data_IF_262282048018
#
_entry.id   IF_262282048018
#
_cell.length_a   1.000
_cell.length_b   1.000
_cell.length_c   1.000
_cell.angle_alpha   90.00
_cell.angle_beta   90.00
_cell.angle_gamma   90.00
#
_symmetry.space_group_name_H-M   'P 1'
#
loop_
_entity.id
_entity.type
_entity.pdbx_description
1 polymer ?
#
# COMPACT_ATOMS: atom_id res chain seq x y z
N UNK A 1 -21.55 -33.02 46.79
CA UNK A 1 -20.59 -32.21 46.36
C UNK A 1 -20.55 -31.00 45.22
N UNK A 2 -20.18 -30.28 45.96
CA UNK A 2 -20.59 -29.19 44.60
C UNK A 2 -19.26 -28.33 44.56
N UNK A 3 -18.68 -28.31 43.02
CA UNK A 3 -17.32 -28.16 42.88
C UNK A 3 -17.30 -26.54 42.70
N UNK A 4 -16.12 -25.71 43.30
CA UNK A 4 -16.24 -24.61 43.14
C UNK A 4 -14.90 -24.43 42.18
N UNK A 5 -14.80 -23.59 41.33
CA UNK A 5 -13.71 -23.05 40.34
C UNK A 5 -14.41 -22.57 39.64
N UNK A 6 -14.64 -20.61 39.74
CA UNK A 6 -13.56 -20.35 39.40
C UNK A 6 -13.26 -19.33 38.30
N UNK A 7 -13.16 -17.45 38.83
CA UNK A 7 -13.42 -16.67 38.48
C UNK A 7 -12.03 -16.47 36.94
N UNK A 8 -12.45 -16.30 35.76
CA UNK A 8 -11.84 -15.12 34.88
C UNK A 8 -12.87 -14.34 33.91
N UNK A 9 -12.24 -13.17 34.43
CA UNK A 9 -12.69 -11.64 33.39
C UNK A 9 -11.63 -12.61 32.01
N UNK A 10 -12.63 -12.93 30.80
CA UNK A 10 -11.68 -12.46 29.46
C UNK A 10 -12.38 -11.34 29.25
N UNK A 11 -11.47 -10.27 28.33
CA UNK A 11 -11.87 -9.21 27.87
C UNK A 11 -12.94 -9.86 26.67
N UNK A 12 -13.92 -9.74 26.50
CA UNK A 12 -14.81 -9.91 25.39
C UNK A 12 -13.84 -9.35 24.70
N UNK A 13 -13.59 -10.27 23.84
CA UNK A 13 -13.27 -10.21 22.29
C UNK A 13 -13.56 -8.72 21.40
N UNK A 14 -12.96 -8.41 21.47
CA UNK A 14 -13.45 -6.51 20.30
C UNK A 14 -13.53 -7.18 19.59
N UNK A 15 -14.38 -7.93 18.96
CA UNK A 15 -14.66 -8.28 17.57
C UNK A 15 -14.41 -7.20 16.21
N UNK A 16 -13.22 -6.44 16.20
CA UNK A 16 -13.28 -5.45 15.03
C UNK A 16 -13.72 -5.99 13.60
N UNK A 17 -15.00 -6.13 13.89
CA UNK A 17 -15.23 -6.02 12.29
C UNK A 17 -14.42 -5.04 11.21
N UNK A 18 -14.13 -5.14 10.38
CA UNK A 18 -12.72 -4.81 9.44
C UNK A 18 -13.47 -3.15 9.12
N UNK A 19 -13.45 -2.48 10.15
CA UNK A 19 -13.96 -1.12 9.90
C UNK A 19 -12.84 -0.01 9.47
N UNK A 20 -11.77 -0.65 9.10
CA UNK A 20 -10.28 0.12 8.55
C UNK A 20 -9.74 -0.63 7.19
N UNK A 21 -9.39 0.31 6.35
CA UNK A 21 -8.82 0.22 5.37
C UNK A 21 -6.84 0.69 4.99
N UNK A 22 -6.22 -0.08 4.73
CA UNK A 22 -5.00 0.65 4.55
C UNK A 22 -4.61 0.06 2.82
N UNK A 23 -4.20 0.72 2.31
CA UNK A 23 -3.58 0.45 0.91
C UNK A 23 -3.32 1.61 0.19
N UNK A 24 -2.51 1.31 -1.28
CA UNK A 24 -2.23 2.00 -2.30
C UNK A 24 -3.43 3.00 -2.62
N UNK A 25 -3.41 4.46 -2.80
CA UNK A 25 -4.49 5.47 -3.46
C UNK A 25 -3.76 5.72 -4.97
N UNK A 26 -2.73 6.69 -4.87
CA UNK A 26 -1.85 6.52 -6.16
C UNK A 26 -0.54 6.58 -6.18
N UNK A 27 0.00 6.46 -7.18
CA UNK A 27 1.38 6.38 -7.82
C UNK A 27 1.66 7.47 -8.57
N UNK A 28 2.35 8.71 -8.89
CA UNK A 28 2.92 10.14 -9.23
C UNK A 28 3.97 10.04 -9.85
N UNK A 29 4.78 9.40 -11.15
CA UNK A 29 6.25 9.74 -10.98
C UNK A 29 6.28 11.22 -11.67
N UNK A 30 7.46 11.70 -10.80
CA UNK A 30 7.85 13.10 -10.21
C UNK A 30 8.89 13.38 -11.50
N UNK A 31 9.81 12.79 -11.89
CA UNK A 31 10.45 12.91 -12.15
C UNK A 31 10.23 12.34 -14.20
N UNK A 32 10.50 13.01 -15.31
CA UNK A 32 10.80 12.76 -16.46
C UNK A 32 11.32 11.00 -16.81
N UNK A 33 12.17 10.66 -16.13
CA UNK A 33 12.78 9.39 -16.07
C UNK A 33 13.10 9.49 -16.85
N UNK A 34 14.47 8.91 -16.74
CA UNK A 34 15.61 7.95 -17.43
C UNK A 34 15.00 6.74 -16.94
N UNK A 35 14.67 5.92 -17.93
CA UNK A 35 14.15 4.07 -18.08
C UNK A 35 14.82 3.21 -16.45
N UNK A 36 15.44 3.65 -15.93
CA UNK A 36 16.17 3.29 -14.67
C UNK A 36 16.22 3.78 -13.55
N UNK A 37 15.41 5.35 -13.18
CA UNK A 37 15.97 6.11 -12.09
C UNK A 37 15.55 6.91 -12.28
N UNK A 38 14.63 7.58 -11.05
CA UNK A 38 13.61 8.84 -11.32
C UNK A 38 12.82 9.06 -9.36
N UNK A 39 12.07 9.96 -9.25
CA UNK A 39 11.61 10.04 -8.43
C UNK A 39 9.85 9.82 -8.34
N UNK A 40 9.52 9.46 -7.09
CA UNK A 40 8.46 8.65 -7.08
C UNK A 40 7.43 9.65 -5.90
N UNK A 41 5.80 9.63 -5.92
CA UNK A 41 5.38 9.75 -5.26
C UNK A 41 4.48 8.82 -5.02
N UNK A 42 4.45 7.48 -3.90
CA UNK A 42 2.99 6.98 -3.59
C UNK A 42 2.17 7.45 -2.07
N UNK A 43 0.76 7.71 -2.73
CA UNK A 43 -0.07 8.18 -1.15
C UNK A 43 -0.83 6.83 -1.09
N UNK A 44 -0.88 6.13 0.36
CA UNK A 44 -1.65 5.45 0.85
C UNK A 44 -3.31 6.41 1.32
N UNK A 45 -3.81 6.00 1.05
CA UNK A 45 -5.22 5.94 1.56
C UNK A 45 -5.71 5.06 2.64
N UNK A 46 -5.56 5.68 4.02
CA UNK A 46 -6.04 4.63 5.63
C UNK A 46 -7.43 5.54 6.00
N UNK A 47 -8.33 4.01 5.75
CA UNK A 47 -9.50 4.62 6.24
C UNK A 47 -10.25 4.11 7.71
N UNK A 48 -11.06 4.58 8.86
CA UNK A 48 -11.53 4.14 9.82
C UNK A 48 -12.39 4.67 10.39
N UNK A 49 -13.82 3.99 10.28
CA UNK A 49 -15.05 4.63 10.47
C UNK A 49 -15.40 5.50 9.95
N UNK A 50 -15.52 5.44 8.79
CA UNK A 50 -15.65 6.67 7.25
C UNK A 50 -14.94 7.60 7.21
N UNK A 51 -14.05 7.79 8.68
CA UNK A 51 -12.68 8.99 8.38
C UNK A 51 -11.64 8.54 7.62
N UNK A 52 -11.47 9.32 6.49
CA UNK A 52 -10.15 9.18 5.66
C UNK A 52 -8.53 9.45 5.61
N UNK A 53 -7.54 9.10 6.09
CA UNK A 53 -6.32 9.93 6.23
C UNK A 53 -5.34 8.89 4.94
N UNK A 54 -4.52 10.53 4.82
CA UNK A 54 -3.28 10.34 3.51
C UNK A 54 -2.38 9.96 4.13
N UNK A 55 -1.31 9.05 3.70
CA UNK A 55 0.09 9.23 4.11
C UNK A 55 0.97 9.29 3.07
N UNK A 56 1.80 9.48 2.60
CA UNK A 56 2.43 10.06 1.46
C UNK A 56 3.73 9.79 1.57
N UNK A 57 4.60 8.76 0.31
CA UNK A 57 5.86 8.43 0.70
C UNK A 57 6.29 9.03 -0.66
N UNK A 58 7.36 10.14 -0.78
CA UNK A 58 8.22 10.98 -1.76
C UNK A 58 9.37 10.33 -1.56
N UNK A 59 10.24 9.75 -2.93
CA UNK A 59 11.02 8.47 -2.44
C UNK A 59 12.54 8.57 -4.08
N UNK A 60 13.04 8.55 -3.91
CA UNK A 60 14.04 7.79 -5.21
C UNK A 60 13.18 6.61 -5.49
N UNK A 61 13.41 5.96 -6.92
CA UNK A 61 13.61 4.63 -7.21
C UNK A 61 14.59 4.28 -7.96
N UNK A 62 14.58 2.93 -7.86
CA UNK A 62 15.94 2.53 -9.17
C UNK A 62 15.03 1.33 -9.45
N UNK A 63 15.10 0.92 -11.16
CA UNK A 63 14.25 -0.71 -11.56
C UNK A 63 15.65 -1.08 -12.09
N UNK A 64 15.59 -2.32 -11.78
CA UNK A 64 16.34 -3.43 -12.27
C UNK A 64 15.23 -4.61 -12.68
N UNK A 65 15.30 -5.25 -13.77
CA UNK A 65 14.83 -6.36 -14.71
C UNK A 65 13.27 -6.37 -14.13
N UNK A 66 12.99 -4.68 -14.20
CA UNK A 66 11.40 -4.43 -14.79
C UNK A 66 10.43 -4.74 -12.61
N UNK A 67 11.85 -4.44 -11.87
CA UNK A 67 11.21 -4.66 -10.91
C UNK A 67 12.16 -2.99 -10.06
N UNK A 68 10.99 -1.97 -9.92
CA UNK A 68 11.00 -0.70 -9.52
C UNK A 68 11.30 -1.12 -7.69
N UNK A 69 11.97 -0.88 -7.30
CA UNK A 69 12.53 -0.64 -5.97
C UNK A 69 12.58 1.04 -5.10
N UNK A 70 11.85 1.24 -4.36
CA UNK A 70 11.24 2.74 -3.91
C UNK A 70 11.89 3.04 -2.46
N UNK A 71 12.57 3.87 -2.05
CA UNK A 71 13.17 4.01 -0.85
C UNK A 71 13.95 3.30 -0.88
N UNK A 72 14.35 2.94 0.47
CA UNK A 72 14.93 2.22 1.42
C UNK A 72 13.99 0.93 1.02
N UNK A 73 14.32 0.15 0.10
CA UNK A 73 13.11 -0.97 0.67
C UNK A 73 11.58 -0.72 1.15
N UNK A 74 11.05 0.67 0.64
CA UNK A 74 9.55 0.77 1.37
C UNK A 74 8.75 0.06 0.61
N UNK A 75 8.98 -0.01 -0.77
CA UNK A 75 7.98 0.09 -1.51
C UNK A 75 8.50 -0.65 -3.17
N UNK A 76 7.69 -1.71 -3.36
CA UNK A 76 8.33 -2.65 -4.95
C UNK A 76 7.11 -2.45 -5.72
N UNK A 77 7.44 -2.13 -7.20
CA UNK A 77 6.50 -1.76 -8.29
C UNK A 77 6.81 -3.16 -9.20
N UNK A 78 6.50 -3.78 -10.01
CA UNK A 78 6.74 -4.69 -10.56
C UNK A 78 6.17 -4.97 -11.68
N UNK A 79 6.93 -5.20 -12.91
CA UNK A 79 5.71 -5.32 -14.69
C UNK A 79 4.75 -3.97 -14.73
N UNK A 80 5.58 -2.48 -14.35
CA UNK A 80 5.11 -1.64 -14.50
C UNK A 80 4.71 -1.47 -16.14
N UNK A 81 3.33 -1.57 -16.80
CA UNK A 81 2.82 -1.47 -18.21
C UNK A 81 2.23 -0.56 -18.30
N UNK A 82 2.49 0.08 -18.92
CA UNK A 82 1.36 1.26 -19.34
C UNK A 82 0.86 1.13 -20.42
N UNK A 83 -0.51 1.32 -21.17
CA UNK A 83 -0.70 1.38 -22.29
C UNK A 83 -1.93 2.68 -22.64
N UNK A 84 -1.79 3.74 -23.11
CA UNK A 84 -2.68 4.64 -23.20
C UNK A 84 -3.31 5.13 -21.81
N UNK A 85 -4.20 5.41 -21.44
CA UNK A 85 -4.41 5.94 -20.28
C UNK A 85 -4.90 5.09 -19.12
N UNK A 86 -4.38 3.45 -19.25
CA UNK A 86 -4.60 2.60 -18.60
C UNK A 86 -3.02 1.77 -18.18
N UNK A 87 -2.77 1.77 -16.58
CA UNK A 87 -2.09 0.99 -16.35
C UNK A 87 -2.02 -0.32 -15.39
N UNK A 88 -1.02 -1.25 -15.31
CA UNK A 88 -0.99 -2.39 -14.73
C UNK A 88 0.05 -2.42 -14.09
N UNK A 89 0.48 -3.43 -12.94
CA UNK A 89 1.44 -3.94 -12.00
C UNK A 89 1.09 -3.86 -11.16
N UNK A 90 2.42 -5.40 -10.32
CA UNK A 90 2.00 -5.66 -8.99
C UNK A 90 2.73 -4.38 -8.23
N UNK A 91 2.31 -4.80 -6.81
CA UNK A 91 2.35 -3.75 -5.72
C UNK A 91 2.79 -4.54 -4.70
N UNK A 92 3.76 -4.67 -3.90
CA UNK A 92 4.34 -5.25 -2.96
C UNK A 92 5.04 -3.85 -1.78
N UNK A 93 4.46 -4.11 -0.59
CA UNK A 93 4.85 -3.61 0.65
C UNK A 93 6.26 -3.93 1.19
N UNK A 94 7.47 -3.02 1.32
CA UNK A 94 8.56 -3.34 1.72
C UNK A 94 8.39 -3.72 3.46
N UNK A 95 9.42 -4.31 3.84
CA UNK A 95 9.88 -4.62 5.55
C UNK A 95 10.01 -3.01 5.57
N UNK A 96 10.45 -2.11 5.26
CA UNK A 96 10.91 -1.04 5.75
C UNK A 96 9.61 0.25 5.83
N UNK A 97 8.62 -0.29 5.19
CA UNK A 97 7.78 0.84 5.17
C UNK A 97 6.82 1.03 6.62
N UNK A 98 6.98 0.52 7.52
CA UNK A 98 6.56 0.16 9.02
C UNK A 98 5.12 0.84 8.96
N UNK A 99 5.13 1.27 10.42
CA UNK A 99 2.94 0.87 10.26
C UNK A 99 2.46 2.28 10.39
N UNK A 100 2.97 2.86 9.24
CA UNK A 100 2.12 4.45 8.83
C UNK A 100 0.04 4.38 9.09
N UNK A 101 0.05 3.06 9.24
CA UNK A 101 -1.88 3.56 9.56
C UNK A 101 -2.07 3.88 10.60
N UNK A 102 -0.91 3.27 11.67
CA UNK A 102 -1.81 3.33 13.37
C UNK A 102 -0.98 4.74 13.26
N UNK A 103 0.15 5.29 12.92
CA UNK A 103 0.50 6.62 13.00
C UNK A 103 -0.59 7.87 12.89
N UNK A 104 -1.23 7.38 11.61
CA UNK A 104 -2.62 7.74 11.22
C UNK A 104 -3.99 7.78 12.01
N UNK A 105 -3.70 6.49 12.68
CA UNK A 105 -5.27 6.18 13.32
C UNK A 105 -4.75 5.21 14.81
N UNK A 106 -4.34 5.39 15.80
CA UNK A 106 -3.56 4.54 16.79
C UNK A 106 -4.64 3.72 17.35
N UNK A 107 -5.84 3.50 16.75
CA UNK A 107 -7.17 2.59 16.80
C UNK A 107 -6.76 1.25 16.08
N UNK A 108 -6.27 1.39 14.39
CA UNK A 108 -6.00 0.32 13.89
C UNK A 108 -4.89 -0.42 14.41
N UNK A 109 -5.23 -1.97 14.63
CA UNK A 109 -4.34 -2.95 15.62
C UNK A 109 -2.87 -2.81 14.58
N UNK A 110 -2.23 -3.46 15.17
CA UNK A 110 -1.20 -4.27 14.13
C UNK A 110 -1.32 -5.17 13.09
N UNK A 111 -1.00 -5.14 11.94
CA UNK A 111 -1.66 -6.05 10.99
C UNK A 111 -0.47 -6.04 9.64
N UNK A 112 -0.36 -7.07 8.95
CA UNK A 112 -0.13 -7.26 7.90
C UNK A 112 -0.65 -6.56 6.43
N UNK A 113 0.26 -6.22 5.58
CA UNK A 113 -0.18 -5.80 4.17
C UNK A 113 -0.17 -6.76 3.23
N UNK A 114 -1.17 -7.42 2.08
CA UNK A 114 -0.93 -8.14 1.25
C UNK A 114 -0.39 -7.55 -0.22
N UNK A 115 0.19 -8.03 -0.92
CA UNK A 115 0.78 -7.45 -1.99
C UNK A 115 -0.62 -7.98 -3.27
N UNK A 116 -0.48 -7.02 -3.88
CA UNK A 116 -1.67 -7.08 -5.06
C UNK A 116 -1.53 -6.23 -6.24
N UNK A 117 -2.16 -7.52 -7.77
CA UNK A 117 -2.17 -6.68 -8.84
C UNK A 117 -3.06 -5.09 -8.88
N UNK A 118 -2.79 -4.76 -9.62
CA UNK A 118 -3.38 -3.12 -9.53
C UNK A 118 -3.90 -2.98 -11.16
N UNK A 119 -4.77 -2.14 -11.17
CA UNK A 119 -5.45 -1.66 -11.96
C UNK A 119 -5.02 0.07 -12.28
N UNK A 120 -4.79 0.86 -12.99
CA UNK A 120 -4.70 2.10 -12.73
C UNK A 120 -5.22 2.73 -13.68
N UNK A 121 -5.98 3.92 -13.53
CA UNK A 121 -6.20 5.05 -14.30
C UNK A 121 -5.12 6.25 -14.60
N UNK A 122 -4.82 6.82 -15.47
CA UNK A 122 -4.29 7.88 -15.78
C UNK A 122 -4.77 9.31 -15.14
N UNK A 123 -4.31 10.02 -14.59
CA UNK A 123 -4.52 10.97 -14.20
C UNK A 123 -3.90 12.32 -14.98
N UNK A 124 -4.56 12.58 -15.77
CA UNK A 124 -4.47 14.02 -16.77
C UNK A 124 -4.19 15.24 -15.92
N UNK A 125 -2.93 15.95 -15.80
CA UNK A 125 -2.71 17.01 -15.19
C UNK A 125 -1.78 17.56 -16.18
N UNK A 126 -1.59 19.00 -16.16
CA UNK A 126 -0.67 19.67 -17.10
C UNK A 126 0.72 19.64 -15.86
N UNK A 127 0.78 18.95 -14.90
CA UNK A 127 2.14 19.47 -14.14
C UNK A 127 2.34 18.31 -13.42
N UNK A 128 2.11 16.77 -14.35
CA UNK A 128 1.93 15.59 -14.04
C UNK A 128 2.89 14.94 -14.74
N UNK A 129 4.02 13.95 -14.52
CA UNK A 129 4.94 13.42 -15.64
C UNK A 129 4.49 12.21 -15.95
N UNK A 130 3.60 11.74 -14.69
CA UNK A 130 3.01 9.72 -14.62
C UNK A 130 2.36 9.94 -13.51
N UNK A 131 1.09 10.17 -13.34
CA UNK A 131 0.24 9.94 -12.35
C UNK A 131 -0.92 8.82 -12.89
N UNK A 132 -0.67 7.92 -11.87
CA UNK A 132 -1.66 6.74 -11.94
C UNK A 132 -2.47 6.76 -10.74
N UNK A 133 -3.70 6.50 -10.97
CA UNK A 133 -4.80 6.15 -9.45
C UNK A 133 -5.51 5.05 -10.09
N UNK A 134 -5.00 4.35 -8.43
CA UNK A 134 -5.54 2.99 -8.70
C UNK A 134 -6.97 2.79 -8.56
N UNK A 135 -7.41 1.71 -9.69
CA UNK A 135 -8.84 1.48 -9.57
C UNK A 135 -9.24 0.19 -9.39
N UNK A 136 -8.56 -0.73 -9.24
CA UNK A 136 -8.82 -2.05 -8.66
C UNK A 136 -7.32 -2.29 -8.64
N UNK A 137 -8.02 -3.71 -7.59
CA UNK A 137 -6.70 -4.88 -6.98
C UNK A 137 -7.05 -5.86 -6.96
N UNK A 138 -6.47 -6.64 -6.93
CA UNK A 138 -6.58 -8.37 -7.04
C UNK A 138 -5.62 -9.07 -6.25
N UNK A 139 -5.46 -9.11 -5.39
CA UNK A 139 -4.42 -10.09 -4.10
C UNK A 139 -3.89 -11.14 -4.89
N UNK A 140 -2.58 -11.28 -4.75
CA UNK A 140 -1.18 -11.77 -5.52
C UNK A 140 -1.41 -12.86 -4.20
N UNK A 141 -0.74 -14.50 -5.11
CA UNK A 141 -1.07 -15.79 -3.94
C UNK A 141 0.53 -15.47 -3.30
N UNK A 142 0.95 -15.08 -3.44
CA UNK A 142 2.16 -14.52 -2.51
C UNK A 142 2.55 -12.95 -2.33
N UNK A 143 3.40 -12.61 -1.06
CA UNK A 143 3.60 -11.68 -0.55
C UNK A 143 5.38 -11.15 -0.71
N UNK A 144 6.11 -12.40 -2.00
CA UNK A 144 7.26 -12.19 -1.83
C UNK A 144 7.64 -11.54 -3.30
N UNK A 145 8.52 -10.62 -3.22
CA UNK A 145 8.91 -9.96 -4.00
C UNK A 145 9.66 -10.44 -5.50
N UNK A 146 9.79 -10.36 -6.39
CA UNK A 146 10.20 -11.09 -7.21
C UNK A 146 11.97 -10.55 -7.32
N UNK A 147 12.65 -11.34 -8.04
CA UNK A 147 14.45 -11.28 -7.96
C UNK A 147 14.21 -10.75 -9.78
#
# INVERSE_FOLDING_TARGET
MFISFGCSNEPEDISIDEDYTCTVDTVSFLSESTSKSGRVEVVFSVSLAGDTKFYNVTENYTVNNQLMTIGDNLIHINEFTAKGETATFDFYYGENLGPFCMELFSAIPMHSHNAFNAEADRVISEKNLGKWKIKKKRQLPSNEIPE
#
